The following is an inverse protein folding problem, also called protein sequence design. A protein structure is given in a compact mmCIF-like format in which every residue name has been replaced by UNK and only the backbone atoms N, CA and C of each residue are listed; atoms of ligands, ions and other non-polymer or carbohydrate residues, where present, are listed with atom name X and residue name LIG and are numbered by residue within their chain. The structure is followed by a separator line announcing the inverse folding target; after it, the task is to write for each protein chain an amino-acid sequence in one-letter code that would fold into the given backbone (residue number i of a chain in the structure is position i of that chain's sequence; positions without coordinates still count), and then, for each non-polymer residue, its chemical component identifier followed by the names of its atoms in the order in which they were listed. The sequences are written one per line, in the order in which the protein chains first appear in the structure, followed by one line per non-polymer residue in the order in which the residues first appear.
data_IF_808538827838
#
_entry.id   IF_808538827838
#
_cell.length_a   1.000
_cell.length_b   1.000
_cell.length_c   1.000
_cell.angle_alpha   90.00
_cell.angle_beta   90.00
_cell.angle_gamma   90.00
#
_symmetry.space_group_name_H-M   'P 1'
#
loop_
_entity.id
_entity.type
_entity.pdbx_description
1 polymer ?
#
# COMPACT_ATOMS: atom_id res chain seq x y z
N UNK A 1 6.91 -16.74 -4.94
CA UNK A 1 6.14 -15.75 -4.43
C UNK A 1 5.46 -16.06 -3.62
N UNK A 2 4.77 -17.12 -4.21
CA UNK A 2 3.61 -17.54 -2.99
C UNK A 2 3.90 -18.15 -1.24
N UNK A 3 4.95 -18.81 -1.22
CA UNK A 3 5.22 -18.82 0.06
C UNK A 3 5.45 -17.81 0.80
N UNK A 4 6.05 -16.60 -0.01
CA UNK A 4 6.16 -15.44 0.76
C UNK A 4 4.98 -14.91 1.20
N UNK A 5 3.92 -14.87 0.46
CA UNK A 5 2.59 -14.37 0.50
C UNK A 5 2.08 -14.71 1.97
N UNK A 6 1.71 -16.03 1.61
CA UNK A 6 1.38 -16.79 2.60
C UNK A 6 1.86 -16.65 3.95
N UNK A 7 3.33 -16.20 4.15
CA UNK A 7 4.22 -16.02 5.24
C UNK A 7 3.65 -14.96 5.67
N UNK A 8 3.45 -13.84 5.23
CA UNK A 8 3.07 -12.61 5.43
C UNK A 8 1.48 -12.70 5.79
N UNK A 9 0.21 -13.33 4.76
CA UNK A 9 -0.44 -13.04 5.13
C UNK A 9 -1.10 -14.01 6.90
N UNK A 10 -0.60 -14.83 7.01
CA UNK A 10 -0.48 -15.59 7.97
C UNK A 10 0.34 -14.77 9.77
N UNK A 11 0.99 -14.17 8.89
CA UNK A 11 1.63 -13.24 10.39
C UNK A 11 1.11 -12.24 10.93
N UNK A 12 0.68 -12.66 12.14
CA UNK A 12 -0.43 -12.15 13.55
C UNK A 12 0.28 -10.67 13.65
N UNK A 13 1.28 -9.98 13.20
CA UNK A 13 2.33 -8.91 13.10
C UNK A 13 1.73 -8.25 12.20
N UNK A 14 1.02 -8.57 11.22
CA UNK A 14 0.88 -7.70 10.02
C UNK A 14 -0.83 -7.66 10.01
N UNK A 15 -1.90 -8.50 10.50
CA UNK A 15 -2.52 -8.28 10.62
C UNK A 15 -3.89 -6.61 11.02
N UNK A 16 -4.60 -6.24 10.19
CA UNK A 16 -4.94 -5.12 9.60
C UNK A 16 -4.12 -3.74 9.33
N UNK A 17 -3.11 -4.56 8.80
CA UNK A 17 -2.37 -3.91 8.41
C UNK A 17 -1.50 -3.20 6.83
N UNK A 18 -1.99 -4.51 6.43
CA UNK A 18 -2.07 -4.89 4.93
C UNK A 18 -2.89 -4.06 4.26
N UNK A 19 -3.20 -3.11 3.10
CA UNK A 19 -4.48 -2.47 2.89
C UNK A 19 -3.98 -1.89 1.52
N UNK A 20 -4.85 -2.13 0.37
CA UNK A 20 -4.57 -1.94 -0.88
C UNK A 20 -5.50 -1.50 -1.67
N UNK A 21 -5.76 -0.40 -2.44
CA UNK A 21 -6.68 -0.21 -3.45
C UNK A 21 -6.65 -0.76 -4.72
N UNK A 22 -7.68 -0.53 -5.54
CA UNK A 22 -7.44 -0.93 -6.82
C UNK A 22 -7.79 0.35 -7.69
N UNK A 23 -7.98 1.09 -8.56
CA UNK A 23 -8.00 2.11 -9.44
C UNK A 23 -7.88 1.56 -10.67
N UNK A 24 -8.80 1.49 -11.84
CA UNK A 24 -8.36 0.67 -12.82
C UNK A 24 -9.45 2.18 -14.43
N UNK A 25 -8.17 2.16 -15.51
CA UNK A 25 -8.51 2.53 -16.89
C UNK A 25 -8.04 4.43 -15.84
N UNK A 26 -7.32 4.48 -15.00
CA UNK A 26 -7.05 6.16 -14.76
C UNK A 26 -5.60 5.96 -15.29
N UNK A 27 -5.10 7.39 -15.65
CA UNK A 27 -3.98 8.11 -15.92
C UNK A 27 -3.45 8.89 -15.04
N UNK A 28 -4.05 9.48 -13.73
CA UNK A 28 -3.01 10.49 -13.10
C UNK A 28 -2.55 9.17 -12.05
N UNK A 29 -1.35 8.60 -12.16
CA UNK A 29 -0.72 7.75 -10.92
C UNK A 29 -0.18 8.18 -10.01
N UNK A 30 0.18 9.92 -9.60
CA UNK A 30 0.59 10.41 -8.63
C UNK A 30 -0.86 10.77 -7.63
N UNK A 31 -2.09 11.51 -8.24
CA UNK A 31 -3.20 11.53 -8.07
C UNK A 31 -3.70 10.22 -6.76
N UNK A 32 -3.50 9.01 -7.76
CA UNK A 32 -4.23 8.10 -7.53
C UNK A 32 -3.35 7.51 -6.02
N UNK A 33 -2.26 7.61 -6.27
CA UNK A 33 -1.16 6.94 -4.88
C UNK A 33 -1.49 7.30 -3.72
N UNK A 34 -1.35 8.88 -4.30
CA UNK A 34 -2.26 9.89 -3.42
C UNK A 34 -3.67 10.00 -2.16
N UNK A 35 -4.00 9.24 -2.93
CA UNK A 35 -5.43 9.01 -2.57
C UNK A 35 -5.78 7.30 -2.29
N UNK A 36 -4.40 6.62 -2.67
CA UNK A 36 -4.32 5.29 -2.13
C UNK A 36 -4.08 5.51 -0.43
N UNK A 37 -3.30 6.22 -0.62
CA UNK A 37 -2.21 6.03 0.75
C UNK A 37 -3.32 6.87 1.89
N UNK A 38 -3.63 8.05 1.25
CA UNK A 38 -4.84 8.72 2.02
C UNK A 38 -6.11 7.61 2.68
N UNK A 39 -6.68 7.17 1.97
CA UNK A 39 -7.71 5.91 2.27
C UNK A 39 -7.06 4.48 3.44
N UNK A 40 -6.09 4.28 2.88
CA UNK A 40 -5.07 3.17 4.10
C UNK A 40 -4.81 3.94 5.25
N UNK A 41 -4.59 5.24 5.37
CA UNK A 41 -4.24 5.76 6.80
C UNK A 41 -5.45 6.16 7.58
N UNK A 42 -6.43 7.16 6.64
CA UNK A 42 -7.58 6.87 7.32
C UNK A 42 -8.70 5.48 8.51
N UNK A 43 -8.03 5.01 7.77
CA UNK A 43 -8.86 3.53 7.82
C UNK A 43 -9.09 3.32 9.61
N UNK A 44 -7.76 3.60 10.46
CA UNK A 44 -7.50 3.54 11.46
C UNK A 44 -7.96 5.02 12.11
N UNK A 45 -8.43 5.75 11.95
CA UNK A 45 -9.46 7.09 12.31
C UNK A 45 -8.65 7.45 13.76
N UNK A 46 -7.32 7.66 13.40
CA UNK A 46 -6.40 8.16 14.37
C UNK A 46 -6.42 9.83 14.77
N UNK A 47 -6.81 10.62 15.93
CA UNK A 47 -6.85 11.65 16.13
C UNK A 47 -5.28 12.65 16.27
N UNK A 48 -4.16 11.37 16.91
CA UNK A 48 -2.83 11.91 17.00
C UNK A 48 -2.15 11.23 16.67
N UNK A 49 -1.29 11.40 15.60
CA UNK A 49 -0.18 10.43 15.24
C UNK A 49 -0.01 11.31 13.88
N UNK A 50 1.34 10.67 14.10
CA UNK A 50 2.69 10.73 12.72
C UNK A 50 3.05 10.12 11.42
N UNK A 51 3.12 10.04 10.30
CA UNK A 51 3.21 9.06 9.35
C UNK A 51 4.68 9.53 8.47
N UNK A 52 5.28 8.55 8.44
CA UNK A 52 6.66 8.64 7.59
C UNK A 52 6.16 8.10 6.56
N UNK A 53 6.05 8.48 4.88
CA UNK A 53 5.69 7.25 3.38
C UNK A 53 6.71 7.31 2.90
N UNK A 54 6.78 5.72 2.29
CA UNK A 54 7.75 5.70 1.47
C UNK A 54 7.10 5.23 0.62
N UNK A 55 7.26 5.88 -1.07
CA UNK A 55 6.69 5.94 -2.21
C UNK A 55 8.43 5.22 -2.95
N UNK A 56 7.33 3.92 -3.72
CA UNK A 56 8.65 3.19 -4.28
C UNK A 56 8.84 3.97 -6.14
N UNK A 57 9.71 4.21 -5.96
CA UNK A 57 10.05 5.08 -7.23
C UNK A 57 10.15 6.56 -7.43
N UNK A 58 9.75 7.11 -6.64
CA UNK A 58 9.42 8.73 -5.74
C UNK A 58 10.17 9.54 -6.44
N UNK A 59 10.38 10.42 -7.63
CA UNK A 59 11.43 11.50 -7.69
C UNK A 59 11.29 12.18 -6.54
N UNK A 60 12.74 13.45 -5.80
CA UNK A 60 12.78 13.55 -4.84
C UNK A 60 12.37 14.93 -5.40
N UNK A 61 11.62 15.51 -6.87
CA UNK A 61 11.29 16.33 -7.27
C UNK A 61 9.65 16.33 -6.71
N UNK A 62 8.91 15.56 -6.38
CA UNK A 62 7.54 14.97 -6.10
C UNK A 62 7.39 14.83 -4.52
N UNK A 63 8.45 15.01 -3.91
CA UNK A 63 8.26 14.92 -2.49
C UNK A 63 7.48 15.47 -1.93
N UNK A 64 7.51 16.80 -1.86
CA UNK A 64 6.70 18.15 -1.40
C UNK A 64 5.15 18.41 -2.04
N UNK A 65 5.31 18.38 -3.23
CA UNK A 65 4.01 17.91 -3.29
C UNK A 65 2.77 16.83 -2.73
N UNK A 66 3.67 15.77 -2.65
CA UNK A 66 2.98 14.42 -2.34
C UNK A 66 2.62 14.34 -0.92
N UNK A 67 3.87 15.58 -0.22
CA UNK A 67 3.24 16.09 1.51
C UNK A 67 2.49 16.92 1.23
N UNK A 68 2.13 17.81 0.81
CA UNK A 68 1.58 18.81 0.71
C UNK A 68 -0.17 18.44 0.26
N UNK A 69 0.10 17.51 -0.79
CA UNK A 69 -1.46 17.14 -1.22
C UNK A 69 -1.64 15.94 -0.01
N UNK A 70 -0.99 15.36 0.81
CA UNK A 70 -1.13 13.95 1.89
C UNK A 70 -2.36 15.33 2.80
N UNK A 71 -1.27 16.00 2.99
CA UNK A 71 -1.71 17.02 4.31
C UNK A 71 -2.96 17.75 4.20
N UNK A 72 -3.44 18.24 2.74
CA UNK A 72 -4.45 18.47 2.48
C UNK A 72 -5.70 17.82 2.29
N UNK A 73 -5.14 16.61 2.93
CA UNK A 73 -6.40 15.26 2.88
C UNK A 73 -6.19 15.26 4.39
N UNK A 74 -5.75 15.58 5.32
CA UNK A 74 -6.02 15.25 6.85
C UNK A 74 -4.60 14.43 7.04
N UNK A 75 -4.22 14.16 6.10
CA UNK A 75 -3.02 13.04 6.72
C UNK A 75 -1.68 13.63 7.26
N UNK A 76 -1.91 13.29 8.76
CA UNK A 76 -0.50 14.25 9.56
C UNK A 76 0.92 13.59 8.93
N UNK A 77 1.42 14.28 8.09
CA UNK A 77 2.21 13.86 7.47
C UNK A 77 4.03 14.57 7.58
N UNK A 78 4.61 13.21 8.15
CA UNK A 78 6.45 14.26 9.45
C UNK A 78 7.07 13.84 7.91
N UNK A 79 6.78 13.29 6.96
CA UNK A 79 7.80 12.98 6.27
C UNK A 79 7.70 12.05 4.96
N UNK A 80 7.99 12.60 3.62
CA UNK A 80 7.69 11.54 2.54
C UNK A 80 9.26 11.48 1.50
N UNK A 81 9.30 9.99 1.73
CA UNK A 81 10.56 9.68 0.77
C UNK A 81 10.26 9.01 -0.36
N UNK A 82 11.25 8.96 -1.63
CA UNK A 82 10.80 8.04 -2.57
C UNK A 82 12.31 6.98 -2.13
N UNK A 83 11.82 5.32 -2.51
CA UNK A 83 12.81 4.63 -2.58
C UNK A 83 13.63 3.80 -3.82
N UNK A 84 14.55 4.36 -4.71
CA UNK A 84 14.63 3.79 -5.55
C UNK A 84 15.23 2.15 -5.47
N UNK A 85 15.07 1.83 -6.86
CA UNK A 85 14.80 0.21 -7.18
C UNK A 85 16.35 -0.54 -6.31
N UNK A 86 17.54 0.26 -6.52
CA UNK A 86 18.71 -0.75 -6.04
C UNK A 86 18.80 -0.01 -4.55
N UNK A 87 17.77 0.31 -3.90
CA UNK A 87 17.87 0.55 -2.38
C UNK A 87 17.38 -0.52 -1.43
N UNK A 88 17.96 -1.22 -0.27
CA UNK A 88 17.55 -2.05 -0.27
C UNK A 88 16.19 -1.81 1.16
N UNK A 89 15.06 -1.51 1.02
CA UNK A 89 14.46 -1.53 1.79
C UNK A 89 13.17 -2.47 1.94
N UNK A 90 12.89 -3.41 3.33
CA UNK A 90 12.16 -4.29 3.68
C UNK A 90 10.47 -3.64 3.32
N UNK A 91 10.22 -2.31 3.77
CA UNK A 91 8.50 -2.12 3.84
C UNK A 91 8.36 -2.34 2.35
N UNK A 92 9.16 -1.70 1.33
CA UNK A 92 8.56 -1.19 -0.24
C UNK A 92 8.95 -2.93 -0.70
N UNK A 93 9.51 -3.25 -0.65
CA UNK A 93 9.60 -5.07 -0.72
C UNK A 93 8.51 -6.16 -0.55
N UNK A 94 8.08 -5.25 0.94
CA UNK A 94 6.49 -6.24 1.25
C UNK A 94 5.28 -5.39 0.57
N UNK A 95 5.88 -4.49 0.20
CA UNK A 95 4.50 -3.25 -0.83
C UNK A 95 4.51 -3.75 -1.94
N UNK A 96 5.53 -3.78 -2.68
CA UNK A 96 5.75 -4.23 -3.81
C UNK A 96 5.06 -5.92 -4.26
N UNK A 97 5.21 -6.61 -3.49
CA UNK A 97 4.99 -8.44 -3.29
C UNK A 97 3.48 -8.13 -2.91
N UNK A 98 3.06 -7.44 -2.29
CA UNK A 98 1.74 -7.18 -1.98
C UNK A 98 0.90 -6.71 -3.13
N UNK A 99 1.55 -5.85 -3.77
CA UNK A 99 1.01 -5.09 -5.10
C UNK A 99 0.76 -5.77 -5.99
N UNK A 100 1.78 -7.03 -6.80
CA UNK A 100 2.11 -7.57 -6.97
C UNK A 100 0.94 -8.94 -7.09
N UNK A 101 0.84 -9.27 -5.93
CA UNK A 101 0.02 -10.93 -5.46
C UNK A 101 -1.76 -10.01 -6.08
N UNK A 102 -1.65 -8.94 -5.31
CA UNK A 102 -3.27 -8.12 -5.71
C UNK A 102 -3.43 -8.29 -7.41
N UNK A 103 -2.52 -7.93 -8.06
CA UNK A 103 -3.31 -7.59 -9.70
C UNK A 103 -2.91 -8.80 -10.42
N UNK A 104 -2.15 -9.76 -9.54
CA UNK A 104 -2.50 -11.25 -10.48
C UNK A 104 -3.46 -11.98 -9.72
N UNK A 105 -4.00 -11.53 -8.54
CA UNK A 105 -5.14 -12.10 -8.15
C UNK A 105 -6.48 -11.80 -8.97
N UNK A 106 -6.42 -10.58 -9.32
CA UNK A 106 -7.33 -9.64 -10.00
C UNK A 106 -7.07 -10.32 -11.33
N UNK A 107 -6.38 -10.00 -11.98
CA UNK A 107 -6.30 -9.92 -13.69
C UNK A 107 -6.49 -11.90 -14.12
N UNK A 108 -5.80 -12.49 -13.02
CA UNK A 108 -6.29 -13.93 -13.45
C UNK A 108 -7.13 -14.77 -12.40
N UNK A 109 -7.21 -15.85 -12.62
CA UNK A 109 -8.62 -16.94 -11.94
C UNK A 109 -8.27 -18.53 -11.71
N UNK A 110 -7.15 -17.81 -10.91
CA UNK A 110 -6.39 -19.11 -10.06
C UNK A 110 -6.26 -19.04 -8.55
N UNK A 111 -5.14 -19.86 -8.49
CA UNK A 111 -4.58 -19.59 -6.97
C UNK A 111 -4.59 -18.08 -6.12
N UNK A 112 -4.43 -16.97 -6.58
CA UNK A 112 -4.10 -15.91 -6.43
C UNK A 112 -5.46 -15.41 -6.08
N UNK A 113 -6.14 -16.05 -6.96
CA UNK A 113 -7.67 -15.39 -6.74
C UNK A 113 -8.30 -15.94 -5.15
N UNK A 114 -8.02 -16.75 -5.27
CA UNK A 114 -8.68 -18.00 -4.02
C UNK A 114 -7.94 -17.37 -2.71
N UNK A 115 -6.54 -17.16 -2.82
CA UNK A 115 -5.93 -17.10 -1.32
C UNK A 115 -6.43 -15.39 -1.24
N UNK A 116 -6.52 -14.37 -2.18
CA UNK A 116 -6.92 -13.09 -1.84
C UNK A 116 -8.08 -12.99 -1.36
N UNK A 117 -9.38 -14.13 -1.65
CA UNK A 117 -10.54 -14.12 -1.42
C UNK A 117 -10.69 -14.68 0.06
N UNK A 118 -9.71 -15.54 0.64
CA UNK A 118 -9.28 -16.08 1.96
C UNK A 118 -9.44 -14.81 2.60
N UNK A 119 -7.96 -14.49 2.32
CA UNK A 119 -7.11 -13.11 3.04
C UNK A 119 -8.10 -12.13 3.54
N UNK A 120 -9.41 -11.53 2.71
CA UNK A 120 -10.05 -10.38 2.49
C UNK A 120 -11.10 -10.84 4.02
N UNK A 121 -11.68 -12.23 3.49
CA UNK A 121 -12.68 -12.76 4.52
C UNK A 121 -11.53 -13.08 5.93
N UNK A 122 -10.97 -13.18 5.73
CA UNK A 122 -10.04 -13.37 7.45
C UNK A 122 -9.48 -12.10 7.85
N UNK A 123 -9.69 -10.89 7.33
CA UNK A 123 -8.96 -9.73 8.00
C UNK A 123 -7.80 -9.49 7.56
N UNK A 124 -6.90 -10.70 6.87
CA UNK A 124 -5.55 -10.48 6.91
C UNK A 124 -4.79 -9.44 6.46
N UNK A 125 -5.89 -8.77 5.09
CA UNK A 125 -5.39 -7.89 4.24
C UNK A 125 -7.01 -7.50 3.83
N UNK A 126 -6.75 -5.95 3.95
CA UNK A 126 -7.79 -5.04 3.60
C UNK A 126 -8.31 -4.15 2.32
N UNK A 127 -8.81 -4.31 2.24
CA UNK A 127 -9.29 -3.40 0.82
C UNK A 127 -9.91 -1.74 0.77
N UNK A 128 -9.22 -1.20 0.92
CA UNK A 128 -9.83 0.84 1.07
C UNK A 128 -10.09 1.13 -0.11
#
# INVERSE_FOLDING_TARGET
RLDYINKVLSNKKFIGKLRYSVFENQKNYDLLTIIGIAKAVHLDNLKHYSTAIYVDGLAKSKRQEYGSELRKLGIQTRKVQGVAKDQNNALIRLADSIAGFVRDAIDNDGIETELLKKALKNGEIIKV
#
